data_IF_815196817484
#
_entry.id   IF_815196817484
#
_cell.length_a   1.000
_cell.length_b   1.000
_cell.length_c   1.000
_cell.angle_alpha   90.00
_cell.angle_beta   90.00
_cell.angle_gamma   90.00
#
_symmetry.space_group_name_H-M   'P 1'
#
loop_
_entity.id
_entity.type
_entity.pdbx_description
1 polymer ?
#
# COMPACT_ATOMS: atom_id res chain seq x y z
N UNK A 1 31.43 31.40 18.54
CA UNK A 1 31.30 31.17 17.14
C UNK A 1 29.92 30.74 16.63
N UNK A 2 28.52 31.52 16.22
CA UNK A 2 27.82 30.99 15.80
C UNK A 2 27.73 29.78 14.21
N UNK A 3 28.81 29.18 14.26
CA UNK A 3 28.74 28.08 13.30
C UNK A 3 27.71 28.18 12.02
N UNK A 4 26.69 28.03 12.97
CA UNK A 4 25.38 27.88 11.93
C UNK A 4 25.16 28.90 11.32
N UNK A 5 25.55 30.34 11.94
CA UNK A 5 24.82 31.52 11.09
C UNK A 5 26.10 31.88 10.61
N UNK A 6 27.08 30.72 10.32
CA UNK A 6 28.07 31.17 8.87
C UNK A 6 27.31 29.91 7.58
N UNK A 7 26.70 29.35 7.79
CA UNK A 7 26.11 28.84 6.38
C UNK A 7 25.79 29.62 5.39
N UNK A 8 25.40 29.03 4.19
CA UNK A 8 25.02 29.46 2.96
C UNK A 8 23.06 29.61 3.42
N UNK A 9 23.04 30.45 2.92
CA UNK A 9 21.02 31.14 3.08
C UNK A 9 20.39 29.15 2.89
N UNK A 10 20.56 28.70 1.79
CA UNK A 10 20.25 27.50 0.79
C UNK A 10 20.51 26.04 1.75
N UNK A 11 21.46 26.38 2.67
CA UNK A 11 21.70 25.18 3.62
C UNK A 11 21.04 25.78 4.75
N UNK A 12 20.66 26.79 5.35
CA UNK A 12 20.08 27.26 6.40
C UNK A 12 18.45 26.84 5.73
N UNK A 13 17.67 27.30 5.39
CA UNK A 13 16.48 26.93 4.24
C UNK A 13 16.81 25.30 4.59
N UNK A 14 17.44 24.84 3.61
CA UNK A 14 17.15 23.14 3.68
C UNK A 14 17.16 22.25 5.25
N UNK A 15 18.08 22.97 6.28
CA UNK A 15 17.87 22.57 7.75
C UNK A 15 16.75 22.72 8.28
N UNK A 16 15.87 24.18 8.14
CA UNK A 16 14.75 24.55 8.29
C UNK A 16 13.59 23.66 7.87
N UNK A 17 13.73 23.24 6.66
CA UNK A 17 12.84 22.43 5.69
C UNK A 17 12.60 21.62 6.73
N UNK A 18 13.20 20.76 7.67
CA UNK A 18 13.40 19.72 8.04
C UNK A 18 12.34 19.73 9.78
N UNK A 19 12.41 21.26 9.80
CA UNK A 19 11.75 21.00 11.18
C UNK A 19 10.09 21.54 10.65
N UNK A 20 9.32 21.50 11.92
CA UNK A 20 8.10 21.78 11.77
C UNK A 20 8.15 23.33 12.06
N UNK A 21 6.83 23.89 11.23
CA UNK A 21 6.83 25.55 11.07
C UNK A 21 6.84 26.02 12.65
N UNK A 22 6.40 25.81 13.74
CA UNK A 22 6.40 26.32 15.17
C UNK A 22 7.92 26.54 15.32
N UNK A 23 8.74 25.44 15.45
CA UNK A 23 10.15 25.66 15.57
C UNK A 23 10.85 26.66 14.77
N UNK A 24 10.58 26.41 13.19
CA UNK A 24 11.19 26.81 12.28
C UNK A 24 10.73 28.65 12.95
N UNK A 25 9.51 29.41 12.77
CA UNK A 25 9.36 30.42 13.44
C UNK A 25 9.90 30.52 14.20
N UNK A 26 10.02 29.60 15.47
CA UNK A 26 11.05 30.57 16.85
C UNK A 26 12.66 30.55 16.56
N UNK A 27 12.94 30.16 15.23
CA UNK A 27 14.32 30.90 15.01
C UNK A 27 14.41 32.12 14.64
N UNK A 28 13.52 32.71 14.76
CA UNK A 28 13.73 34.25 14.34
C UNK A 28 13.87 34.87 15.45
N UNK A 29 14.36 34.32 16.76
CA UNK A 29 14.73 35.07 17.96
C UNK A 29 16.24 35.12 17.89
N UNK A 30 17.37 34.04 16.81
CA UNK A 30 18.44 33.58 17.47
C UNK A 30 19.46 34.80 16.98
N UNK A 31 18.92 35.33 15.65
CA UNK A 31 19.64 36.54 15.23
C UNK A 31 19.05 37.35 13.93
N UNK A 32 19.65 38.67 13.93
CA UNK A 32 18.92 39.29 12.34
C UNK A 32 18.76 38.68 11.23
N UNK A 33 19.74 37.39 11.69
CA UNK A 33 20.42 36.59 10.07
C UNK A 33 18.92 36.00 9.71
N UNK A 34 18.12 35.52 10.90
CA UNK A 34 17.62 34.48 11.25
C UNK A 34 15.86 34.94 11.22
N UNK A 35 15.65 36.24 11.71
CA UNK A 35 14.34 37.23 11.55
C UNK A 35 13.87 36.86 10.68
N UNK A 36 14.10 36.22 9.29
CA UNK A 36 13.57 36.71 7.97
C UNK A 36 13.48 35.54 6.97
N UNK A 37 14.21 34.01 7.79
CA UNK A 37 14.76 32.96 6.91
C UNK A 37 13.27 32.28 7.09
N UNK A 38 12.57 32.05 7.83
CA UNK A 38 11.23 31.35 8.20
C UNK A 38 10.50 31.71 7.30
N UNK A 39 10.42 32.93 6.87
CA UNK A 39 9.52 33.49 5.91
C UNK A 39 9.90 32.51 4.41
N UNK A 40 11.24 32.59 4.03
CA UNK A 40 11.83 31.50 2.79
C UNK A 40 11.77 30.36 2.65
N UNK A 41 11.33 29.88 3.39
CA UNK A 41 11.36 28.32 3.81
C UNK A 41 10.27 27.44 2.46
N UNK A 42 10.81 26.86 2.02
CA UNK A 42 9.61 26.16 0.62
C UNK A 42 8.96 24.76 1.25
N UNK A 43 9.03 24.47 2.34
CA UNK A 43 8.38 23.34 2.87
C UNK A 43 7.65 23.59 4.50
N UNK A 44 6.66 23.66 4.58
CA UNK A 44 5.70 23.85 5.59
C UNK A 44 5.05 23.22 6.59
N UNK A 45 5.77 22.56 7.56
CA UNK A 45 5.22 21.40 8.50
C UNK A 45 4.06 21.80 9.73
N UNK A 46 3.04 21.59 9.69
CA UNK A 46 1.93 22.27 10.56
C UNK A 46 1.76 21.16 11.61
N UNK A 47 2.07 21.12 12.49
CA UNK A 47 2.03 20.06 13.52
C UNK A 47 1.24 20.29 14.89
N UNK A 48 -0.03 19.79 14.81
CA UNK A 48 -0.92 19.91 15.93
C UNK A 48 -0.15 18.83 17.22
N UNK A 49 0.42 19.57 17.84
CA UNK A 49 0.49 18.92 19.54
C UNK A 49 -0.47 18.57 20.26
N UNK A 50 -1.09 17.53 20.21
CA UNK A 50 -2.51 17.29 21.08
C UNK A 50 -2.39 17.62 22.54
N UNK A 51 -1.23 17.83 23.03
CA UNK A 51 -0.68 17.66 24.57
C UNK A 51 -0.31 18.77 25.12
N UNK A 52 -0.16 19.89 24.31
CA UNK A 52 0.16 21.42 24.51
C UNK A 52 -0.58 22.78 24.48
N UNK A 53 -1.46 22.78 23.31
CA UNK A 53 -1.47 24.07 22.96
C UNK A 53 -3.38 23.77 22.53
N UNK A 54 -3.80 25.10 22.84
CA UNK A 54 -5.51 25.03 22.96
C UNK A 54 -5.20 25.27 20.99
N UNK A 55 -6.51 24.52 20.49
CA UNK A 55 -6.70 24.71 18.71
C UNK A 55 -6.39 25.96 18.27
N UNK A 56 -7.32 26.81 18.81
CA UNK A 56 -7.03 28.31 18.40
C UNK A 56 -5.70 29.07 18.32
N UNK A 57 -4.94 28.61 19.31
CA UNK A 57 -3.32 29.30 18.75
C UNK A 57 -3.41 28.55 18.08
N UNK A 58 -2.72 27.51 17.57
CA UNK A 58 -2.77 26.98 16.45
C UNK A 58 -3.00 27.22 15.08
N UNK A 59 -3.99 27.47 15.37
CA UNK A 59 -5.42 27.98 13.74
C UNK A 59 -4.93 29.02 13.66
N UNK A 60 -4.43 29.83 14.49
CA UNK A 60 -4.29 31.46 14.60
C UNK A 60 -2.59 31.77 14.25
N UNK A 61 -1.70 30.71 14.35
CA UNK A 61 -0.27 30.70 14.23
C UNK A 61 0.16 30.09 13.04
N UNK A 62 -1.33 29.00 12.10
CA UNK A 62 -1.14 28.07 10.73
C UNK A 62 -1.60 29.77 10.02
N UNK A 63 -2.80 30.27 10.46
CA UNK A 63 -3.78 31.09 9.11
C UNK A 63 -2.50 32.81 8.99
N UNK A 64 -1.24 32.62 10.11
CA UNK A 64 -0.47 33.77 10.32
C UNK A 64 0.51 33.77 9.53
N UNK A 65 1.16 32.24 9.85
CA UNK A 65 2.42 32.16 9.42
C UNK A 65 2.10 31.65 7.50
N UNK A 66 1.17 31.49 6.78
CA UNK A 66 0.31 31.03 5.45
C UNK A 66 0.70 32.91 5.00
N UNK A 67 0.16 33.41 6.07
CA UNK A 67 0.05 34.93 5.43
C UNK A 67 1.18 35.63 4.71
N UNK A 68 1.98 35.46 5.76
CA UNK A 68 3.49 36.68 6.10
C UNK A 68 4.47 35.38 5.18
N UNK A 69 4.15 34.25 5.14
CA UNK A 69 5.19 33.44 4.36
C UNK A 69 5.55 34.00 2.33
N UNK A 70 6.38 34.42 2.30
CA UNK A 70 6.80 34.74 1.37
C UNK A 70 7.61 34.19 -0.11
N UNK A 71 8.07 33.07 0.08
CA UNK A 71 8.63 32.01 -0.39
C UNK A 71 8.31 32.23 -2.03
N UNK A 72 8.76 32.24 -2.64
CA UNK A 72 8.91 32.26 -4.22
C UNK A 72 8.05 31.06 -4.94
N UNK A 73 8.39 29.96 -4.71
CA UNK A 73 8.17 29.07 -4.71
C UNK A 73 7.86 27.75 -3.21
N UNK A 74 6.81 27.87 -2.97
CA UNK A 74 5.99 26.93 -2.21
C UNK A 74 5.90 25.46 -2.33
N UNK A 75 6.92 24.67 -1.82
CA UNK A 75 6.93 23.26 -2.37
C UNK A 75 6.24 22.03 -1.54
N UNK A 76 6.25 22.15 -0.44
CA UNK A 76 5.80 21.38 0.31
C UNK A 76 4.67 21.92 1.33
N UNK A 77 3.61 21.76 1.53
CA UNK A 77 2.26 21.91 2.69
C UNK A 77 2.16 20.62 3.74
N UNK A 78 2.00 20.25 4.69
CA UNK A 78 1.73 19.31 4.98
C UNK A 78 0.76 19.89 6.73
N UNK A 79 -0.07 19.33 6.66
CA UNK A 79 -1.47 19.90 7.60
C UNK A 79 -1.00 18.25 8.22
N UNK A 80 -0.38 18.20 9.96
CA UNK A 80 -0.81 16.54 10.71
C UNK A 80 -1.58 17.38 11.49
N UNK A 81 -3.02 17.09 11.49
CA UNK A 81 -4.31 18.05 12.33
C UNK A 81 -4.94 16.92 13.25
N UNK A 82 -4.82 16.61 15.28
CA UNK A 82 -5.60 16.12 15.66
C UNK A 82 -7.18 15.83 15.64
N UNK A 83 -7.52 16.32 15.37
CA UNK A 83 -8.83 17.11 15.18
C UNK A 83 -9.59 17.73 14.60
N UNK A 84 -11.27 17.97 14.28
CA UNK A 84 -11.96 18.33 13.32
C UNK A 84 -12.39 19.42 13.95
N UNK A 85 -11.99 20.08 15.31
CA UNK A 85 -12.26 21.22 15.84
C UNK A 85 -12.67 22.61 15.29
N UNK A 86 -12.20 22.68 13.90
CA UNK A 86 -12.21 23.87 12.73
C UNK A 86 -12.37 23.43 11.93
N UNK A 87 -13.37 22.46 11.06
CA UNK A 87 -13.29 22.33 10.00
C UNK A 87 -13.70 23.43 8.64
N UNK A 88 -14.04 24.59 9.42
CA UNK A 88 -13.77 26.02 8.62
C UNK A 88 -12.31 27.07 8.76
N UNK A 89 -11.75 26.36 9.54
CA UNK A 89 -10.40 26.89 9.63
C UNK A 89 -9.82 26.81 8.66
N UNK A 90 -10.08 24.75 8.30
CA UNK A 90 -8.62 23.97 7.48
C UNK A 90 -9.17 24.54 5.50
N UNK A 91 -10.61 24.97 5.62
CA UNK A 91 -10.62 25.43 3.93
C UNK A 91 -10.50 26.88 3.87
N UNK A 92 -10.40 27.72 4.82
CA UNK A 92 -9.23 29.05 4.60
C UNK A 92 -8.05 28.57 4.45
N UNK A 93 -7.06 27.66 4.78
CA UNK A 93 -6.17 27.73 4.86
C UNK A 93 -5.69 27.02 3.45
N UNK A 94 -6.44 25.93 3.09
CA UNK A 94 -6.43 25.01 1.98
C UNK A 94 -6.61 25.99 0.59
N UNK A 95 -7.71 27.29 1.11
CA UNK A 95 -7.87 28.37 0.26
C UNK A 95 -6.42 29.08 -0.25
N UNK A 96 -5.82 29.43 0.73
CA UNK A 96 -4.75 30.35 0.57
C UNK A 96 -3.52 29.48 -0.17
N UNK A 97 -3.45 28.26 0.39
CA UNK A 97 -2.01 27.09 -0.24
C UNK A 97 -2.13 26.54 -1.77
N UNK A 98 -3.36 26.83 -1.91
CA UNK A 98 -3.74 26.69 -3.44
C UNK A 98 -3.05 27.58 -4.33
N UNK A 99 -3.82 29.13 -4.05
CA UNK A 99 -3.50 30.23 -4.73
C UNK A 99 -1.62 30.28 -4.69
N UNK A 100 -0.98 29.53 -4.12
CA UNK A 100 0.03 29.98 -3.60
C UNK A 100 1.57 28.88 -4.27
N UNK A 101 0.32 27.89 -5.28
CA UNK A 101 1.12 27.28 -6.63
C UNK A 101 1.90 26.20 -5.71
N UNK A 102 1.64 25.25 -4.81
CA UNK A 102 2.41 24.45 -4.00
C UNK A 102 1.93 23.03 -5.12
N UNK A 103 3.64 22.60 -5.05
CA UNK A 103 3.48 21.17 -5.72
C UNK A 103 3.46 19.89 -4.80
N UNK A 104 2.93 19.75 -3.51
CA UNK A 104 2.86 18.81 -2.71
C UNK A 104 2.25 19.27 -1.69
N UNK A 105 0.73 19.11 -1.44
CA UNK A 105 0.10 19.13 -0.51
C UNK A 105 -0.14 17.52 0.39
N UNK A 106 0.28 17.63 1.56
CA UNK A 106 0.16 16.51 2.61
C UNK A 106 -1.17 16.65 3.75
N UNK A 107 -2.38 16.50 3.18
CA UNK A 107 -3.26 16.24 5.09
C UNK A 107 -3.85 15.14 5.83
N UNK A 108 -3.02 15.37 7.08
CA UNK A 108 -3.36 13.89 7.70
C UNK A 108 -4.31 14.31 9.10
N UNK A 109 -5.51 13.83 9.24
CA UNK A 109 -6.27 13.80 10.31
C UNK A 109 -6.39 12.66 11.62
N UNK A 110 -6.46 13.03 12.62
CA UNK A 110 -6.57 11.34 13.08
C UNK A 110 -7.80 10.81 13.66
N UNK A 111 -7.96 9.43 13.16
CA UNK A 111 -8.83 8.94 12.77
C UNK A 111 -9.80 8.78 14.22
N UNK A 112 -9.33 9.11 15.15
CA UNK A 112 -10.06 9.66 16.37
C UNK A 112 -10.96 10.63 16.70
N UNK A 113 -11.27 11.58 15.51
CA UNK A 113 -12.04 12.29 15.45
C UNK A 113 -12.80 11.98 14.20
N UNK A 114 -13.68 12.91 13.84
CA UNK A 114 -14.93 13.21 12.62
C UNK A 114 -14.40 13.97 11.30
N UNK A 115 -14.18 13.19 10.40
CA UNK A 115 -13.99 13.46 9.19
C UNK A 115 -14.11 14.98 8.72
N UNK A 116 -12.49 16.11 8.33
CA UNK A 116 -13.22 17.17 8.06
C UNK A 116 -13.38 17.48 6.36
N UNK A 117 -14.53 19.06 6.19
CA UNK A 117 -14.52 18.22 5.05
C UNK A 117 -14.11 19.42 4.21
N UNK A 118 -12.67 19.03 2.74
CA UNK A 118 -12.20 19.64 1.85
C UNK A 118 -12.86 20.29 1.47
N UNK A 119 -12.62 21.93 0.89
CA UNK A 119 -13.64 22.87 0.03
C UNK A 119 -13.01 22.42 -1.26
N UNK A 120 -14.06 22.91 -2.09
CA UNK A 120 -14.01 22.50 -3.87
C UNK A 120 -12.89 23.46 -4.65
N UNK A 121 -12.04 24.22 -3.90
CA UNK A 121 -11.41 25.01 -4.39
C UNK A 121 -9.95 24.01 -4.43
N UNK A 122 -9.79 23.01 -3.66
CA UNK A 122 -8.88 22.18 -3.81
C UNK A 122 -8.41 21.45 -5.35
N UNK A 123 -10.05 21.07 -5.80
CA UNK A 123 -10.00 20.46 -7.07
C UNK A 123 -10.03 21.37 -8.16
N UNK A 124 -9.98 22.62 -7.96
CA UNK A 124 -10.60 23.51 -9.34
C UNK A 124 -9.53 24.54 -9.48
N UNK A 125 -8.30 24.55 -8.10
CA UNK A 125 -7.13 25.76 -8.35
C UNK A 125 -5.80 25.14 -8.69
N UNK A 126 -5.77 23.90 -8.45
CA UNK A 126 -4.42 23.59 -8.01
C UNK A 126 -3.60 22.95 -9.30
N UNK A 127 -3.11 23.46 -10.18
CA UNK A 127 -2.78 23.88 -11.53
C UNK A 127 -1.00 23.19 -11.69
N UNK A 128 -0.22 23.17 -10.45
CA UNK A 128 0.69 23.05 -10.25
C UNK A 128 0.88 21.93 -9.00
N UNK A 129 0.03 21.35 -8.87
CA UNK A 129 0.07 19.93 -7.65
C UNK A 129 0.76 19.29 -8.35
N UNK A 130 2.13 18.47 -7.90
CA UNK A 130 2.36 17.01 -8.12
C UNK A 130 2.01 16.19 -6.95
N UNK A 131 2.08 15.99 -6.41
CA UNK A 131 1.78 14.90 -5.07
C UNK A 131 0.03 15.58 -3.76
N UNK A 132 -0.44 14.95 -4.07
CA UNK A 132 -1.52 14.94 -3.14
C UNK A 132 -1.93 13.98 -2.46
N UNK A 133 -1.78 14.24 -0.76
CA UNK A 133 -1.99 12.91 0.50
C UNK A 133 -3.16 13.53 0.48
N UNK A 134 -4.24 12.70 1.03
CA UNK A 134 -5.38 13.07 1.96
C UNK A 134 -5.71 11.82 2.86
N UNK A 135 -5.54 11.99 4.13
CA UNK A 135 -6.44 11.29 5.24
C UNK A 135 -7.36 11.40 6.12
N UNK A 136 -8.45 10.63 6.33
CA UNK A 136 -9.30 10.79 6.87
C UNK A 136 -10.06 12.32 6.81
N UNK A 137 -10.69 12.68 5.38
CA UNK A 137 -11.16 13.58 5.22
C UNK A 137 -12.62 12.96 4.52
N UNK A 138 -13.68 14.15 4.23
CA UNK A 138 -14.49 14.19 3.72
C UNK A 138 -14.41 14.99 1.80
N UNK A 139 -14.40 14.66 0.86
CA UNK A 139 -14.29 14.92 -0.33
C UNK A 139 -15.88 15.88 -0.33
N UNK A 140 -16.28 17.02 -0.81
CA UNK A 140 -17.35 17.72 -1.28
C UNK A 140 -17.82 17.39 -2.62
N UNK A 141 -19.24 16.90 -3.08
CA UNK A 141 -19.48 17.23 -4.53
C UNK A 141 -19.36 18.53 -4.93
N UNK A 142 -18.25 18.56 -6.11
CA UNK A 142 -17.85 19.59 -6.80
C UNK A 142 -18.51 19.41 -8.20
N UNK A 143 -19.97 20.22 -8.18
CA UNK A 143 -20.36 19.97 -9.70
C UNK A 143 -19.51 20.90 -10.60
N UNK A 144 -18.60 20.71 -10.38
CA UNK A 144 -17.54 21.73 -11.18
C UNK A 144 -16.66 20.75 -11.76
N UNK A 145 -15.87 21.27 -12.74
CA UNK A 145 -14.96 20.45 -13.67
C UNK A 145 -13.57 20.28 -12.87
N UNK A 146 -12.84 19.48 -12.55
CA UNK A 146 -11.40 18.98 -11.73
C UNK A 146 -10.59 19.67 -12.76
N UNK A 147 -9.21 19.68 -11.82
CA UNK A 147 -8.44 20.23 -12.76
C UNK A 147 -6.81 19.72 -11.87
N UNK A 148 -5.87 18.84 -12.65
CA UNK A 148 -5.26 18.47 -12.29
C UNK A 148 -4.05 17.50 -13.37
N UNK A 149 -3.62 19.04 -13.85
CA UNK A 149 -2.84 18.97 -15.37
C UNK A 149 -1.54 18.31 -15.04
N UNK A 150 -1.00 18.42 -13.42
CA UNK A 150 0.30 17.98 -13.32
C UNK A 150 0.30 16.73 -12.22
N UNK A 151 -0.08 16.48 -12.02
CA UNK A 151 -0.58 15.28 -10.92
C UNK A 151 0.14 14.02 -11.05
N UNK A 152 1.23 13.25 -10.37
CA UNK A 152 1.65 12.10 -10.46
C UNK A 152 1.72 11.31 -9.79
N UNK A 153 1.02 11.93 -7.77
CA UNK A 153 1.02 10.72 -7.12
C UNK A 153 -0.33 11.64 -6.08
N UNK A 154 -1.33 10.08 -5.78
CA UNK A 154 -2.01 10.66 -5.17
C UNK A 154 -2.04 9.48 -4.32
N UNK A 155 -2.82 9.68 -3.09
CA UNK A 155 -2.70 8.82 -1.58
C UNK A 155 -4.09 9.62 -1.26
N UNK A 156 -4.96 8.60 -1.22
CA UNK A 156 -6.26 8.56 -0.43
C UNK A 156 -6.86 7.40 0.44
N UNK A 157 -6.76 7.67 2.07
CA UNK A 157 -6.72 7.44 3.21
C UNK A 157 -8.09 7.23 3.52
N UNK A 158 -8.63 6.47 3.82
CA UNK A 158 -9.79 7.09 4.47
C UNK A 158 -10.67 7.68 4.60
N UNK A 159 -10.62 7.74 3.07
CA UNK A 159 -11.41 9.04 2.34
C UNK A 159 -12.86 9.28 2.17
N UNK A 160 -14.06 9.65 2.78
CA UNK A 160 -15.40 9.74 2.34
C UNK A 160 -15.62 10.81 1.07
N UNK A 161 -16.35 10.01 0.24
CA UNK A 161 -17.06 10.43 -1.12
C UNK A 161 -18.12 10.82 -1.26
N UNK A 162 -18.66 11.61 -2.17
CA UNK A 162 -20.03 11.61 -2.57
C UNK A 162 -20.33 10.66 -3.32
N UNK A 163 -20.16 9.75 -3.31
CA UNK A 163 -20.00 8.78 -4.14
C UNK A 163 -19.27 7.74 -5.60
N UNK A 164 -19.41 6.66 -6.59
CA UNK A 164 -19.07 6.35 -7.09
C UNK A 164 -17.98 7.26 -8.73
N UNK A 165 -19.33 7.83 -9.10
CA UNK A 165 -19.34 8.90 -10.17
C UNK A 165 -18.37 9.94 -10.25
N UNK A 166 -18.38 10.36 -8.58
CA UNK A 166 -17.51 11.79 -8.32
C UNK A 166 -15.81 11.10 -8.15
N UNK A 167 -15.85 9.53 -7.44
CA UNK A 167 -13.98 9.18 -7.61
C UNK A 167 -14.09 8.42 -9.58
N UNK A 168 -14.69 8.35 -10.10
CA UNK A 168 -14.77 8.48 -11.82
C UNK A 168 -14.47 9.58 -12.26
N UNK A 169 -15.14 10.56 -12.12
CA UNK A 169 -15.11 11.57 -12.85
C UNK A 169 -13.25 12.32 -12.32
N UNK A 170 -13.27 12.39 -10.94
CA UNK A 170 -11.90 12.57 -10.31
C UNK A 170 -10.71 12.24 -10.99
N UNK A 171 -10.70 11.37 -10.90
CA UNK A 171 -9.22 10.07 -11.03
C UNK A 171 -9.35 10.21 -13.17
N UNK A 172 -10.80 10.12 -13.81
CA UNK A 172 -10.27 10.46 -15.20
C UNK A 172 -9.80 12.30 -15.06
N UNK A 173 -9.32 12.79 -14.77
CA UNK A 173 -9.29 14.36 -14.85
C UNK A 173 -7.46 14.42 -14.43
N UNK A 174 -6.85 13.47 -13.83
CA UNK A 174 -5.59 13.08 -13.54
C UNK A 174 -4.98 12.57 -14.71
N UNK A 175 -4.75 13.36 -15.60
CA UNK A 175 -4.22 12.54 -16.79
C UNK A 175 -3.04 11.97 -16.74
N UNK A 176 -1.57 13.24 -15.79
CA UNK A 176 -0.35 12.07 -15.68
C UNK A 176 -0.11 11.35 -14.77
N UNK A 177 -0.79 10.80 -13.40
CA UNK A 177 -0.92 10.19 -12.89
C UNK A 177 0.06 8.58 -12.83
N UNK A 178 1.33 8.96 -12.14
CA UNK A 178 1.90 7.32 -11.94
C UNK A 178 1.55 6.77 -11.29
N UNK A 179 1.18 7.47 -9.93
CA UNK A 179 1.21 6.66 -8.79
C UNK A 179 -0.04 6.78 -8.03
N UNK A 180 -1.05 5.73 -7.68
CA UNK A 180 -2.41 5.92 -6.70
C UNK A 180 -2.26 5.21 -5.81
N UNK A 181 -2.41 5.37 -4.61
CA UNK A 181 -2.69 4.79 -3.47
C UNK A 181 -3.66 4.89 -2.89
N UNK A 182 -4.75 4.21 -2.12
CA UNK A 182 -6.13 4.06 -1.74
C UNK A 182 -5.93 2.81 -0.72
N UNK A 183 -6.84 3.37 0.55
CA UNK A 183 -7.50 3.13 1.42
C UNK A 183 -8.58 3.21 1.80
N UNK A 184 -9.34 2.35 1.24
CA UNK A 184 -10.89 2.55 1.78
C UNK A 184 -11.40 2.27 3.14
N UNK A 185 -12.40 2.95 3.48
CA UNK A 185 -13.27 2.70 4.89
C UNK A 185 -14.43 2.46 4.59
N UNK A 186 -15.21 1.84 5.83
CA UNK A 186 -16.64 1.10 5.44
C UNK A 186 -17.62 2.31 5.31
N UNK A 187 -17.41 3.23 5.83
CA UNK A 187 -18.34 4.55 5.61
C UNK A 187 -18.21 5.65 4.45
N UNK A 188 -17.23 4.86 3.72
CA UNK A 188 -16.98 6.09 2.47
C UNK A 188 -17.93 6.43 1.03
N UNK A 189 -18.99 6.17 1.31
CA UNK A 189 -20.29 6.14 0.34
C UNK A 189 -19.89 5.62 -0.93
N UNK A 190 -18.99 4.42 -1.00
CA UNK A 190 -18.40 3.92 -2.66
C UNK A 190 -18.41 2.34 -2.50
N UNK A 191 -19.07 2.22 -3.28
CA UNK A 191 -19.83 0.56 -3.47
C UNK A 191 -18.23 0.19 -4.67
N UNK A 192 -18.13 0.66 -6.04
CA UNK A 192 -17.63 0.19 -6.67
C UNK A 192 -16.24 1.50 -7.26
N UNK A 193 -15.10 0.95 -6.60
CA UNK A 193 -13.84 1.79 -6.68
C UNK A 193 -13.56 1.39 -8.27
N UNK A 194 -14.19 2.10 -9.23
CA UNK A 194 -12.96 2.68 -10.70
C UNK A 194 -11.92 3.17 -10.68
N UNK A 195 -10.76 2.85 -10.67
CA UNK A 195 -9.21 3.40 -11.30
C UNK A 195 -9.62 2.83 -12.94
N UNK A 196 -9.75 3.93 -14.29
CA UNK A 196 -9.38 3.99 -15.35
C UNK A 196 -8.50 4.74 -15.12
N UNK A 197 -6.97 4.75 -15.51
CA UNK A 197 -6.13 5.40 -15.54
C UNK A 197 -4.49 5.23 -16.24
N UNK A 198 -4.69 5.28 -17.53
CA UNK A 198 -3.83 5.02 -18.52
C UNK A 198 -2.23 5.37 -18.51
N UNK A 199 -2.38 6.60 -17.79
CA UNK A 199 -0.69 7.06 -17.44
C UNK A 199 -0.25 6.06 -15.92
N UNK A 200 -0.79 5.41 -14.99
CA UNK A 200 -0.72 4.81 -13.84
C UNK A 200 0.44 3.45 -14.33
N UNK A 201 1.76 3.50 -13.35
CA UNK A 201 2.44 2.87 -13.02
C UNK A 201 2.74 2.16 -11.72
N UNK A 202 2.10 2.46 -10.41
CA UNK A 202 1.66 2.08 -9.35
C UNK A 202 0.80 2.31 -8.84
N UNK A 203 -0.31 1.07 -8.40
CA UNK A 203 -1.56 1.09 -7.86
C UNK A 203 -1.09 -0.26 -6.52
N UNK A 204 -1.74 1.20 -5.45
CA UNK A 204 -1.95 0.29 -4.19
C UNK A 204 -3.79 0.29 -4.29
N UNK A 205 -4.37 -1.03 -3.46
CA UNK A 205 -5.75 -0.70 -3.08
C UNK A 205 -6.12 -1.60 -2.15
N UNK A 206 -6.26 -0.73 -0.72
CA UNK A 206 -6.20 -1.50 0.36
C UNK A 206 -8.13 -1.19 0.90
N UNK A 207 -8.36 -2.12 1.86
CA UNK A 207 -9.31 -1.82 2.25
C UNK A 207 -9.70 -2.09 3.98
N UNK A 208 -10.04 -1.36 5.02
CA UNK A 208 -10.13 -1.33 6.21
C UNK A 208 -10.34 -2.87 6.66
N UNK A 209 -9.63 -3.57 7.28
CA UNK A 209 -10.04 -4.82 7.70
C UNK A 209 -11.55 -4.65 8.90
N UNK A 210 -12.35 -5.25 9.09
CA UNK A 210 -13.52 -5.36 9.26
C UNK A 210 -13.40 -5.33 10.62
N UNK A 211 -13.63 -4.37 11.80
CA UNK A 211 -13.10 -4.91 13.00
C UNK A 211 -13.89 -5.73 13.97
N UNK A 212 -13.41 -6.56 14.43
CA UNK A 212 -13.86 -7.67 15.30
C UNK A 212 -15.51 -7.12 16.07
N UNK A 213 -15.42 -6.21 16.26
CA UNK A 213 -16.61 -5.78 17.17
C UNK A 213 -17.59 -5.23 15.97
N UNK A 214 -17.44 -5.22 14.75
CA UNK A 214 -18.76 -5.19 13.73
C UNK A 214 -20.25 -6.14 14.23
N UNK A 215 -20.96 -5.86 14.46
CA UNK A 215 -22.37 -6.30 13.97
C UNK A 215 -22.59 -6.80 12.47
N UNK A 216 -22.66 -8.35 12.53
CA UNK A 216 -22.69 -8.81 10.49
C UNK A 216 -24.22 -8.75 10.11
N UNK A 217 -24.74 -7.96 11.07
CA UNK A 217 -26.15 -7.79 10.78
C UNK A 217 -26.78 -6.27 9.72
N UNK A 218 -26.04 -5.76 9.49
CA UNK A 218 -25.90 -4.15 9.09
C UNK A 218 -26.52 -4.93 7.50
N UNK A 219 -27.42 -5.44 6.47
CA UNK A 219 -27.67 -5.49 5.67
C UNK A 219 -26.97 -5.41 4.29
N UNK A 220 -26.01 -6.33 3.98
CA UNK A 220 -24.56 -6.11 3.25
C UNK A 220 -25.35 -6.79 1.65
N UNK A 221 -26.16 -5.65 1.48
CA UNK A 221 -26.51 -5.59 -0.06
C UNK A 221 -25.98 -4.89 -0.96
N UNK A 222 -24.34 -4.72 -0.49
CA UNK A 222 -24.08 -3.63 -1.96
C UNK A 222 -22.46 -4.92 -2.39
N UNK A 223 -22.76 -5.37 -4.10
CA UNK A 223 -21.60 -5.60 -4.68
C UNK A 223 -20.26 -4.63 -4.22
N UNK A 224 -19.81 -4.59 -3.78
CA UNK A 224 -18.91 -3.49 -3.04
C UNK A 224 -16.87 -4.31 -4.03
N UNK A 225 -16.53 -3.62 -4.59
CA UNK A 225 -15.46 -3.56 -5.13
C UNK A 225 -14.51 -2.97 -6.08
N UNK A 226 -13.22 -3.38 -7.04
CA UNK A 226 -12.53 -2.56 -7.35
C UNK A 226 -12.59 -3.06 -9.22
N UNK A 227 -12.90 -2.17 -9.76
CA UNK A 227 -12.77 -2.10 -11.49
C UNK A 227 -11.24 -1.11 -11.75
N UNK A 228 -10.47 -2.19 -12.68
CA UNK A 228 -9.18 -1.56 -12.84
C UNK A 228 -9.08 -1.82 -14.18
N UNK A 229 -8.87 -0.37 -15.03
CA UNK A 229 -7.77 -0.52 -16.62
C UNK A 229 -6.98 0.37 -16.53
N UNK A 230 -6.13 -0.06 -16.13
CA UNK A 230 -4.47 0.68 -16.01
C UNK A 230 -3.35 -0.03 -17.17
N UNK A 231 -3.51 0.12 -18.42
CA UNK A 231 -2.43 -0.68 -19.48
C UNK A 231 -1.27 -0.31 -19.21
N UNK A 232 -0.18 0.67 -18.39
CA UNK A 232 0.48 1.21 -18.29
C UNK A 232 1.31 0.47 -17.01
N UNK A 233 0.24 -0.03 -16.37
CA UNK A 233 1.01 -0.64 -14.84
C UNK A 233 1.69 -1.22 -14.47
N UNK A 234 3.13 -0.58 -13.48
CA UNK A 234 4.47 -1.65 -13.32
C UNK A 234 4.26 -2.39 -12.04
N UNK A 235 3.30 -1.97 -11.07
CA UNK A 235 3.58 -2.78 -9.40
C UNK A 235 1.83 -2.12 -9.51
N UNK A 236 1.33 -3.52 -9.12
CA UNK A 236 0.16 -3.98 -8.63
C UNK A 236 -0.04 -4.25 -7.20
N UNK A 237 -0.70 -3.57 -5.94
CA UNK A 237 -1.11 -4.27 -4.65
C UNK A 237 -2.34 -3.94 -4.53
N UNK A 238 -2.96 -5.28 -3.67
CA UNK A 238 -4.24 -5.19 -3.94
C UNK A 238 -4.32 -5.99 -1.86
N UNK A 239 -5.11 -5.24 -1.11
CA UNK A 239 -5.57 -5.96 0.00
C UNK A 239 -6.90 -5.90 0.50
N UNK A 240 -8.35 -6.81 0.30
CA UNK A 240 -9.14 -6.80 0.18
C UNK A 240 -9.77 -7.84 0.56
N UNK A 241 -10.10 -7.49 1.79
CA UNK A 241 -10.92 -8.37 2.75
C UNK A 241 -12.22 -8.18 2.82
N UNK A 242 -12.71 -6.73 2.49
CA UNK A 242 -14.28 -6.49 2.89
C UNK A 242 -14.86 -6.37 1.27
N UNK A 243 -14.23 -6.64 0.44
CA UNK A 243 -15.35 -6.58 -0.95
C UNK A 243 -15.41 -7.82 -1.42
N UNK A 244 -16.23 -7.66 -2.37
CA UNK A 244 -16.73 -9.05 -3.13
C UNK A 244 -16.35 -9.43 -4.23
N UNK A 245 -15.50 -8.46 -4.87
CA UNK A 245 -15.20 -8.61 -6.27
C UNK A 245 -13.52 -7.66 -6.51
N UNK A 246 -12.88 -8.01 -7.83
CA UNK A 246 -11.87 -7.12 -8.29
C UNK A 246 -11.77 -7.63 -9.84
N UNK A 247 -12.55 -6.20 -10.81
CA UNK A 247 -12.54 -6.67 -12.47
C UNK A 247 -11.42 -5.64 -12.75
N UNK A 248 -10.32 -6.92 -13.67
CA UNK A 248 -9.46 -6.09 -14.24
C UNK A 248 -9.90 -6.03 -15.85
N UNK A 249 -10.25 -4.93 -16.35
CA UNK A 249 -11.41 -4.37 -17.74
C UNK A 249 -10.46 -5.39 -18.99
N UNK A 250 -9.21 -4.92 -18.68
CA UNK A 250 -8.02 -5.30 -19.95
C UNK A 250 -6.50 -6.03 -19.30
N UNK A 251 -5.96 -6.62 -19.88
CA UNK A 251 -4.75 -6.95 -19.67
C UNK A 251 -3.72 -5.57 -19.56
N UNK A 252 -3.21 -6.30 -17.91
CA UNK A 252 -2.21 -5.29 -17.87
C UNK A 252 -0.27 -6.35 -18.04
N UNK A 253 0.09 -5.84 -19.42
CA UNK A 253 1.00 -6.80 -19.57
C UNK A 253 2.60 -6.08 -19.54
N UNK A 254 2.78 -5.08 -18.64
CA UNK A 254 3.58 -4.32 -18.41
C UNK A 254 3.84 -4.36 -16.71
N UNK A 255 2.99 -5.15 -16.27
CA UNK A 255 3.04 -5.38 -14.42
C UNK A 255 4.11 -6.63 -13.82
N UNK A 256 4.89 -6.12 -13.44
CA UNK A 256 6.60 -6.85 -13.39
C UNK A 256 6.52 -7.51 -11.81
N UNK A 257 5.85 -6.49 -10.61
CA UNK A 257 5.34 -6.62 -9.03
C UNK A 257 3.74 -6.72 -9.14
N UNK A 258 3.30 -7.63 -8.18
CA UNK A 258 2.16 -8.19 -8.18
C UNK A 258 1.67 -8.55 -6.84
N UNK A 259 1.01 -7.95 -5.83
CA UNK A 259 0.54 -8.39 -4.36
C UNK A 259 -1.00 -8.50 -4.92
N UNK A 260 -1.09 -9.82 -4.12
CA UNK A 260 -2.73 -9.60 -4.33
C UNK A 260 -3.26 -10.77 -3.13
N UNK A 261 -3.95 -9.80 -2.36
CA UNK A 261 -4.06 -10.57 -0.87
C UNK A 261 -5.87 -10.20 -0.68
N UNK A 262 -6.64 -11.30 -0.75
CA UNK A 262 -8.29 -10.49 -1.04
C UNK A 262 -8.90 -12.22 -0.66
N UNK A 263 -9.92 -11.88 0.22
CA UNK A 263 -10.83 -12.67 0.83
C UNK A 263 -11.97 -13.53 0.42
N UNK A 264 -12.14 -13.02 -1.12
CA UNK A 264 -13.27 -13.72 -1.76
C UNK A 264 -13.50 -14.41 -2.89
N UNK A 265 -13.74 -15.37 -3.53
CA UNK A 265 -13.58 -16.62 -4.27
C UNK A 265 -13.76 -16.34 -5.65
N UNK A 266 -13.48 -15.50 -6.37
CA UNK A 266 -13.11 -15.28 -7.63
C UNK A 266 -11.52 -14.61 -8.28
N UNK A 267 -10.36 -15.46 -7.73
CA UNK A 267 -9.18 -14.62 -8.18
C UNK A 267 -8.80 -14.98 -9.76
N UNK A 268 -9.67 -16.05 -10.03
CA UNK A 268 -8.89 -16.75 -11.52
C UNK A 268 -8.99 -15.61 -12.66
N UNK A 269 -9.50 -14.13 -12.98
CA UNK A 269 -9.55 -13.09 -13.26
C UNK A 269 -8.45 -12.50 -13.30
N UNK A 270 -7.96 -12.03 -12.20
CA UNK A 270 -6.85 -11.52 -11.38
C UNK A 270 -5.62 -11.48 -12.15
N UNK A 271 -5.79 -13.37 -11.55
CA UNK A 271 -4.27 -13.65 -12.19
C UNK A 271 -3.92 -14.18 -13.76
N UNK A 272 -5.63 -13.91 -14.14
CA UNK A 272 -5.40 -14.22 -15.83
C UNK A 272 -4.90 -12.55 -16.82
N UNK A 273 -4.72 -11.69 -15.79
CA UNK A 273 -4.89 -10.14 -16.31
C UNK A 273 -3.07 -9.57 -15.83
N UNK A 274 -2.41 -10.61 -15.34
CA UNK A 274 -1.21 -10.00 -14.99
C UNK A 274 -0.28 -11.18 -15.05
N UNK A 275 -0.23 -12.30 -16.32
CA UNK A 275 0.82 -13.40 -16.62
C UNK A 275 2.03 -12.48 -16.66
N UNK A 276 2.17 -11.50 -16.92
CA UNK A 276 3.61 -10.68 -17.80
C UNK A 276 4.80 -10.85 -15.81
N UNK A 277 3.89 -11.05 -14.79
CA UNK A 277 4.60 -10.62 -13.76
C UNK A 277 6.42 -11.46 -13.49
N UNK A 278 6.71 -10.32 -13.10
CA UNK A 278 8.50 -11.53 -12.39
C UNK A 278 8.29 -12.05 -10.78
N UNK A 279 7.76 -10.94 -10.39
CA UNK A 279 7.12 -10.99 -9.26
C UNK A 279 5.77 -10.93 -8.52
N UNK A 280 5.66 -12.51 -7.73
CA UNK A 280 4.07 -12.12 -7.50
C UNK A 280 4.10 -12.87 -5.96
N UNK A 281 2.94 -11.99 -5.04
CA UNK A 281 3.00 -12.26 -3.55
C UNK A 281 1.44 -12.54 -3.64
N UNK A 282 0.82 -13.18 -3.16
CA UNK A 282 -0.59 -13.93 -3.35
C UNK A 282 -1.20 -14.60 -1.64
N UNK A 283 -2.32 -14.20 -1.47
CA UNK A 283 -2.96 -14.61 -0.64
C UNK A 283 -4.39 -14.51 -0.78
N UNK A 284 -4.79 -15.91 -1.26
CA UNK A 284 -6.38 -16.20 -1.69
C UNK A 284 -7.39 -17.17 -0.92
N UNK A 285 -8.43 -17.06 -0.66
CA UNK A 285 -9.53 -17.89 -0.05
C UNK A 285 -9.44 -19.03 -0.96
N UNK A 286 -9.69 -18.86 -2.43
CA UNK A 286 -9.78 -19.81 -3.18
C UNK A 286 -8.72 -20.27 -4.35
N UNK A 287 -8.39 -21.67 -4.68
CA UNK A 287 -7.63 -22.69 -4.90
C UNK A 287 -7.82 -21.98 -6.93
N UNK A 288 -9.42 -21.49 -7.65
CA UNK A 288 -9.53 -21.62 -8.61
C UNK A 288 -8.79 -20.10 -9.72
N UNK A 289 -8.02 -21.19 -10.48
CA UNK A 289 -7.18 -20.95 -11.67
C UNK A 289 -7.13 -20.81 -12.89
N UNK A 290 -7.18 -19.66 -13.85
CA UNK A 290 -7.27 -19.44 -14.57
C UNK A 290 -6.47 -20.57 -15.95
N UNK A 291 -7.72 -21.50 -16.16
CA UNK A 291 -7.25 -22.53 -17.41
C UNK A 291 -6.10 -22.02 -18.64
N UNK A 292 -5.06 -22.58 -18.54
CA UNK A 292 -4.69 -22.53 -19.90
C UNK A 292 -3.40 -20.99 -19.83
N UNK A 293 -3.43 -20.57 -18.31
CA UNK A 293 -2.70 -19.30 -18.54
C UNK A 293 -1.28 -19.77 -18.05
N UNK A 294 -0.53 -19.23 -18.16
CA UNK A 294 1.06 -19.36 -18.31
C UNK A 294 2.23 -18.03 -17.95
N UNK A 295 2.80 -17.82 -16.57
CA UNK A 295 3.39 -17.18 -16.26
C UNK A 295 4.87 -17.38 -16.51
N UNK A 296 5.35 -17.24 -17.78
CA UNK A 296 6.72 -17.57 -18.33
C UNK A 296 7.47 -16.31 -17.94
N UNK A 297 7.06 -15.26 -17.08
CA UNK A 297 8.69 -14.23 -16.98
C UNK A 297 8.63 -14.51 -15.31
N UNK A 298 7.78 -15.42 -14.39
CA UNK A 298 7.63 -15.48 -13.17
C UNK A 298 9.13 -15.90 -12.45
N UNK A 299 9.71 -15.33 -12.00
CA UNK A 299 10.76 -15.93 -10.93
C UNK A 299 10.75 -15.87 -9.68
N UNK A 300 10.25 -14.96 -9.20
CA UNK A 300 10.13 -15.11 -7.35
C UNK A 300 8.24 -15.31 -7.29
N UNK A 301 7.66 -16.00 -6.52
CA UNK A 301 6.60 -16.71 -6.19
C UNK A 301 6.74 -16.59 -4.16
N UNK A 302 6.08 -15.74 -3.81
CA UNK A 302 5.38 -15.51 -2.30
C UNK A 302 4.15 -15.91 -2.62
N UNK A 303 3.62 -17.00 -1.75
CA UNK A 303 2.42 -17.21 -0.99
C UNK A 303 1.93 -17.35 0.46
N UNK A 304 0.99 -16.73 0.64
CA UNK A 304 0.00 -17.06 2.16
C UNK A 304 -0.21 -18.65 2.27
N UNK A 305 0.24 -18.75 3.43
CA UNK A 305 -0.44 -20.13 3.70
C UNK A 305 -1.65 -20.47 4.85
N UNK A 306 -2.14 -18.76 5.08
CA UNK A 306 -3.23 -18.89 5.97
C UNK A 306 -4.52 -19.72 5.90
N UNK A 307 -4.46 -19.72 4.09
CA UNK A 307 -6.07 -20.64 3.61
C UNK A 307 -6.15 -21.52 3.48
N UNK A 308 -6.90 -22.82 3.62
CA UNK A 308 -6.76 -24.45 3.13
C UNK A 308 -6.47 -24.88 1.82
N UNK A 309 -6.52 -23.98 0.70
CA UNK A 309 -6.27 -24.22 -0.29
C UNK A 309 -5.02 -23.46 -0.62
N UNK A 310 -4.36 -23.06 -0.32
CA UNK A 310 -3.43 -22.48 -0.27
C UNK A 310 -2.04 -23.41 -1.30
N UNK A 311 -2.28 -24.66 -0.92
CA UNK A 311 -1.79 -26.17 -1.19
C UNK A 311 -1.55 -25.94 -2.67
N UNK A 312 -3.23 -26.24 -2.89
CA UNK A 312 -3.87 -26.68 -4.06
C UNK A 312 -3.45 -25.48 -5.37
N UNK A 313 -3.36 -24.05 -4.36
CA UNK A 313 -3.05 -22.67 -5.79
C UNK A 313 -1.53 -23.19 -5.96
N UNK A 314 -0.64 -23.19 -4.70
CA UNK A 314 0.55 -23.40 -5.08
C UNK A 314 1.20 -24.38 -5.88
N UNK A 315 0.82 -25.69 -5.98
CA UNK A 315 0.36 -26.33 -6.93
C UNK A 315 0.21 -26.34 -8.68
N UNK A 316 -1.13 -25.70 -8.60
CA UNK A 316 -1.36 -24.86 -9.87
C UNK A 316 -0.58 -23.89 -10.58
N UNK A 317 -0.32 -23.15 -9.59
CA UNK A 317 1.30 -21.81 -9.87
C UNK A 317 2.42 -22.09 -10.44
N UNK A 318 3.09 -23.30 -9.97
CA UNK A 318 4.20 -24.12 -9.88
C UNK A 318 4.42 -24.87 -11.50
N UNK A 319 2.92 -25.67 -11.93
CA UNK A 319 2.99 -25.93 -13.14
C UNK A 319 2.59 -24.87 -14.07
N UNK A 320 2.22 -23.92 -13.83
CA UNK A 320 1.79 -22.87 -14.65
C UNK A 320 3.23 -21.64 -14.81
N UNK A 321 4.67 -21.77 -13.50
CA UNK A 321 5.61 -20.73 -14.10
C UNK A 321 6.55 -21.90 -14.49
N UNK A 322 7.20 -21.79 -15.70
CA UNK A 322 8.31 -23.20 -15.18
C UNK A 322 9.37 -21.90 -14.86
N UNK A 323 9.71 -20.61 -15.15
CA UNK A 323 11.13 -20.35 -14.70
C UNK A 323 11.14 -19.76 -13.16
N UNK A 324 10.15 -20.33 -12.37
CA UNK A 324 10.34 -19.76 -10.83
C UNK A 324 11.38 -20.33 -10.33
N UNK A 325 12.62 -19.35 -9.95
CA UNK A 325 13.78 -19.12 -8.77
C UNK A 325 13.81 -19.35 -7.41
N UNK A 326 12.92 -18.57 -7.00
CA UNK A 326 12.40 -18.12 -5.18
C UNK A 326 10.92 -18.43 -4.70
N UNK A 327 11.32 -19.37 -4.05
CA UNK A 327 9.37 -19.60 -4.03
C UNK A 327 9.66 -19.19 -2.09
N UNK A 328 8.99 -18.24 -1.89
CA UNK A 328 8.60 -17.85 -0.36
C UNK A 328 7.24 -18.45 0.44
N UNK A 329 7.17 -19.23 1.49
CA UNK A 329 5.79 -19.50 2.13
C UNK A 329 6.02 -19.04 3.23
N UNK A 330 4.62 -17.75 3.57
CA UNK A 330 4.94 -16.99 4.90
C UNK A 330 3.11 -17.05 5.35
N UNK A 331 3.44 -16.67 6.49
CA UNK A 331 2.05 -16.89 7.27
C UNK A 331 1.10 -15.10 7.33
N UNK A 332 0.71 -14.38 6.75
CA UNK A 332 0.45 -12.88 7.52
C UNK A 332 -0.81 -12.71 8.04
N UNK A 333 -1.87 -13.72 8.28
CA UNK A 333 -2.90 -14.13 9.26
C UNK A 333 -2.87 -14.89 10.24
N UNK A 334 -3.17 -13.93 11.46
CA UNK A 334 -3.28 -15.38 12.57
C UNK A 334 -4.55 -15.88 12.88
N UNK A 335 -5.18 -15.58 12.49
CA UNK A 335 -6.79 -15.58 12.73
C UNK A 335 -7.77 -15.69 12.29
N UNK A 336 -7.86 -16.58 10.88
CA UNK A 336 -9.18 -16.35 10.47
C UNK A 336 -9.88 -17.81 10.03
N UNK A 337 -9.59 -18.97 11.04
CA UNK A 337 -10.00 -20.33 10.56
C UNK A 337 -10.36 -21.60 11.69
N UNK A 338 -11.13 -22.32 11.66
CA UNK A 338 -11.19 -23.82 12.65
C UNK A 338 -10.45 -24.20 12.21
N UNK A 339 -9.39 -25.11 13.28
CA UNK A 339 -8.55 -26.11 13.41
C UNK A 339 -8.91 -27.50 12.65
N UNK A 340 -10.28 -27.62 12.33
CA UNK A 340 -10.60 -28.70 11.32
C UNK A 340 -10.91 -28.49 9.47
N UNK A 341 -10.22 -27.52 9.34
CA UNK A 341 -9.94 -27.12 7.78
C UNK A 341 -8.68 -27.11 7.60
N UNK A 342 -8.34 -27.79 8.14
CA UNK A 342 -6.25 -28.42 7.51
C UNK A 342 -6.34 -28.67 6.20
N UNK A 343 -5.60 -28.29 5.37
CA UNK A 343 -4.94 -27.99 3.75
C UNK A 343 -4.79 -29.47 3.62
N UNK A 344 -5.62 -31.22 2.85
CA UNK A 344 -5.54 -32.21 2.65
C UNK A 344 -4.60 -32.16 1.78
N UNK A 345 -2.87 -32.57 2.30
CA UNK A 345 -1.85 -33.16 1.05
C UNK A 345 -2.44 -34.57 -0.42
N UNK A 346 -2.59 -33.91 -0.95
CA UNK A 346 -2.43 -35.22 -1.92
C UNK A 346 -1.15 -35.20 -2.87
N UNK A 347 -0.48 -36.03 -2.75
CA UNK A 347 1.07 -36.44 -3.71
C UNK A 347 0.73 -35.90 -4.87
N UNK A 348 1.23 -34.81 -6.03
CA UNK A 348 1.29 -34.48 -6.71
C UNK A 348 1.83 -35.60 -8.15
N UNK A 349 0.77 -35.92 -8.73
CA UNK A 349 0.63 -37.07 -10.12
C UNK A 349 2.29 -36.51 -10.99
N UNK A 350 2.74 -35.50 -10.88
CA UNK A 350 3.70 -34.85 -11.63
C UNK A 350 4.66 -34.11 -10.95
N UNK A 351 5.47 -33.60 -11.17
CA UNK A 351 6.56 -32.91 -10.54
C UNK A 351 6.63 -31.72 -11.34
N UNK A 352 6.27 -30.30 -10.74
CA UNK A 352 6.24 -28.98 -11.87
C UNK A 352 7.78 -28.55 -12.34
N UNK A 353 7.77 -28.55 -13.67
CA UNK A 353 9.13 -28.54 -14.40
C UNK A 353 10.07 -27.22 -13.29
N UNK A 354 9.60 -26.32 -12.95
CA UNK A 354 10.43 -25.59 -12.34
C UNK A 354 10.91 -25.67 -10.95
N UNK A 355 10.60 -26.76 -9.91
CA UNK A 355 10.58 -27.58 -9.36
C UNK A 355 11.82 -27.99 -9.62
N UNK A 356 12.26 -28.78 -10.42
CA UNK A 356 13.45 -29.55 -11.59
C UNK A 356 14.55 -28.89 -11.57
N UNK A 357 14.05 -28.00 -12.04
CA UNK A 357 14.59 -27.21 -13.68
C UNK A 357 15.68 -26.01 -12.61
N UNK A 358 14.93 -24.89 -12.41
CA UNK A 358 14.82 -23.45 -12.24
C UNK A 358 14.89 -22.99 -10.47
N UNK A 359 14.21 -23.59 -9.61
CA UNK A 359 14.43 -23.58 -8.25
C UNK A 359 15.82 -23.60 -7.64
N UNK A 360 16.11 -22.19 -7.26
CA UNK A 360 17.13 -22.03 -6.65
C UNK A 360 17.21 -21.74 -4.93
N UNK A 361 16.38 -20.99 -4.40
CA UNK A 361 15.33 -20.26 -3.28
C UNK A 361 14.46 -20.86 -2.60
N UNK A 362 14.25 -21.51 -1.40
CA UNK A 362 13.22 -21.89 -0.90
C UNK A 362 13.19 -21.14 0.41
N UNK A 363 12.11 -20.44 0.65
CA UNK A 363 11.85 -19.95 2.10
C UNK A 363 10.77 -20.21 2.72
N UNK A 364 10.69 -21.10 3.93
CA UNK A 364 8.97 -21.14 4.75
C UNK A 364 9.27 -20.44 5.89
N UNK A 365 8.66 -19.38 6.01
CA UNK A 365 8.43 -18.61 7.21
C UNK A 365 7.47 -19.43 8.52
N UNK A 366 7.44 -19.23 9.34
CA UNK A 366 6.30 -19.77 10.76
C UNK A 366 6.45 -21.24 10.56
N UNK A 367 7.73 -22.02 10.12
CA UNK A 367 6.97 -23.29 10.36
C UNK A 367 6.84 -23.98 11.61
N UNK A 368 5.56 -24.57 11.57
CA UNK A 368 4.52 -25.36 12.20
C UNK A 368 4.97 -26.95 12.57
N UNK A 369 5.56 -27.42 11.57
CA UNK A 369 6.09 -29.11 11.45
C UNK A 369 4.52 -29.51 11.44
N UNK A 370 3.58 -29.55 10.99
CA UNK A 370 2.35 -30.38 10.46
C UNK A 370 2.82 -31.35 9.73
N UNK A 371 1.87 -32.59 9.48
CA UNK A 371 1.87 -33.21 8.46
C UNK A 371 2.10 -33.04 7.18
N UNK A 372 1.62 -32.21 7.00
CA UNK A 372 0.89 -31.32 5.83
C UNK A 372 2.67 -30.64 5.37
N UNK A 373 3.00 -29.77 5.88
CA UNK A 373 4.00 -28.52 5.46
C UNK A 373 5.69 -29.61 5.52
N UNK A 374 5.28 -30.80 6.63
CA UNK A 374 6.70 -31.93 6.11
C UNK A 374 6.74 -32.45 5.29
N UNK A 375 5.47 -33.20 4.71
CA UNK A 375 5.93 -33.91 3.36
C UNK A 375 6.02 -32.77 2.54
N UNK A 376 4.63 -31.57 2.16
CA UNK A 376 5.78 -30.29 1.09
C UNK A 376 7.02 -30.15 0.99
N UNK A 377 7.63 -30.00 2.00
CA UNK A 377 9.28 -29.48 2.28
C UNK A 377 9.70 -30.69 1.84
N UNK A 378 9.74 -31.77 2.14
CA UNK A 378 10.42 -33.43 1.73
C UNK A 378 10.08 -33.76 0.65
N UNK A 379 8.54 -32.77 -0.26
CA UNK A 379 8.58 -33.19 -1.70
C UNK A 379 9.20 -32.21 -2.63
N UNK A 380 9.26 -30.80 -2.02
CA UNK A 380 10.05 -30.32 -2.84
C UNK A 380 11.82 -30.48 -2.57
N UNK A 381 12.64 -30.82 -1.53
CA UNK A 381 13.50 -30.87 -1.37
C UNK A 381 13.98 -32.39 -2.19
N UNK A 382 13.20 -33.42 -2.37
CA UNK A 382 14.00 -34.21 -2.80
C UNK A 382 13.67 -34.25 -4.22
N UNK A 383 12.98 -33.16 -4.99
CA UNK A 383 13.40 -33.19 -6.01
C UNK A 383 13.71 -31.75 -6.68
N UNK A 384 14.19 -30.75 -5.80
CA UNK A 384 14.96 -29.37 -6.42
C UNK A 384 16.00 -30.19 -6.49
N UNK A 385 16.40 -30.69 -8.09
CA UNK A 385 17.98 -30.51 -8.37
C UNK A 385 18.86 -29.01 -8.27
N UNK A 386 18.26 -28.15 -8.41
CA UNK A 386 18.88 -27.06 -8.70
C UNK A 386 19.18 -25.49 -7.33
N UNK A 387 18.23 -26.10 -6.65
CA UNK A 387 18.50 -25.62 -5.36
C UNK A 387 19.22 -25.03 -4.61
N UNK A 388 19.97 -23.93 -4.10
CA UNK A 388 21.11 -22.82 -3.79
C UNK A 388 20.76 -23.13 -2.36
N UNK A 389 19.64 -22.93 -1.74
CA UNK A 389 19.29 -22.06 -0.56
C UNK A 389 17.91 -22.42 -0.29
N UNK A 390 17.97 -23.19 1.07
CA UNK A 390 16.71 -23.50 2.08
C UNK A 390 16.44 -22.68 2.81
N UNK A 391 16.28 -21.88 3.72
CA UNK A 391 15.71 -21.50 4.81
C UNK A 391 14.56 -21.83 5.41
N UNK A 392 14.15 -22.21 7.13
CA UNK A 392 13.12 -22.63 7.57
C UNK A 392 13.26 -21.79 8.63
N UNK A 393 12.43 -20.90 8.80
CA UNK A 393 12.32 -20.65 9.84
C UNK A 393 11.16 -21.29 10.79
N UNK A 394 11.72 -21.46 12.46
CA UNK A 394 11.24 -22.06 13.17
C UNK A 394 10.54 -21.81 14.65
N UNK A 395 9.98 -21.62 15.68
CA UNK A 395 9.63 -21.12 16.52
C UNK A 395 11.05 -21.51 17.87
N UNK A 396 11.97 -20.65 18.11
CA UNK A 396 13.04 -21.44 19.46
C UNK A 396 12.62 -21.93 19.97
N UNK A 397 11.25 -22.29 20.77
CA UNK A 397 10.50 -23.52 21.58
C UNK A 397 10.25 -24.95 20.70
N UNK A 398 10.54 -24.69 19.76
CA UNK A 398 10.51 -26.34 18.84
C UNK A 398 11.59 -26.59 18.00
N UNK A 399 12.22 -25.61 17.42
CA UNK A 399 13.27 -25.96 16.53
C UNK A 399 14.32 -26.73 17.33
N UNK A 400 14.59 -27.79 17.91
CA UNK A 400 15.68 -28.45 17.92
C UNK A 400 15.46 -29.92 17.41
N UNK A 401 13.90 -30.74 18.07
CA UNK A 401 13.22 -31.33 17.26
C UNK A 401 12.86 -31.99 15.96
N UNK A 402 12.42 -30.61 15.03
CA UNK A 402 12.11 -30.36 14.17
C UNK A 402 13.02 -30.00 12.76
N UNK A 403 14.25 -29.41 13.60
CA UNK A 403 15.37 -29.65 12.79
C UNK A 403 16.31 -30.73 12.29
N UNK A 404 16.17 -31.74 13.09
CA UNK A 404 16.60 -32.75 12.77
C UNK A 404 16.53 -33.72 12.29
N UNK A 405 14.91 -33.54 12.22
CA UNK A 405 14.11 -34.18 11.29
C UNK A 405 14.27 -33.89 9.99
N UNK A 406 14.19 -32.43 9.18
CA UNK A 406 14.65 -32.05 8.27
C UNK A 406 15.45 -32.04 7.63
N UNK A 407 16.80 -31.97 8.93
CA UNK A 407 18.24 -32.83 7.91
C UNK A 407 18.23 -34.45 8.42
N UNK A 408 16.99 -35.30 8.29
CA UNK A 408 17.11 -36.29 8.02
C UNK A 408 16.74 -36.46 6.81
N UNK A 409 15.49 -35.44 6.43
CA UNK A 409 14.65 -35.38 5.01
C UNK A 409 15.55 -34.80 3.72
N UNK A 410 16.56 -34.42 3.96
CA UNK A 410 17.47 -33.33 3.29
C UNK A 410 18.77 -34.68 2.21
N UNK A 411 18.38 -36.06 2.00
CA UNK A 411 19.07 -37.10 1.50
C UNK A 411 19.06 -37.28 0.03
N UNK A 412 19.09 -36.02 -1.14
CA UNK A 412 19.31 -35.93 -2.33
C UNK A 412 20.04 -34.04 -2.44
N UNK A 413 20.97 -34.27 -3.15
CA UNK A 413 21.74 -33.46 -3.34
C UNK A 413 22.97 -32.87 -2.21
N UNK A 414 23.97 -33.20 -2.43
CA UNK A 414 25.14 -32.49 -1.85
C UNK A 414 25.63 -31.03 -1.54
N UNK A 415 24.73 -29.92 -2.08
CA UNK A 415 25.34 -29.07 -2.69
C UNK A 415 24.61 -27.38 -2.14
N UNK A 416 23.28 -27.77 -1.24
CA UNK A 416 22.52 -26.74 -0.87
C UNK A 416 22.89 -25.86 0.73
N UNK A 417 23.01 -24.63 1.03
CA UNK A 417 23.25 -24.26 2.34
C UNK A 417 21.59 -24.54 2.83
N UNK A 418 21.03 -25.46 3.59
CA UNK A 418 19.92 -25.28 4.46
C UNK A 418 20.45 -24.33 5.74
N UNK A 419 19.13 -23.55 6.11
CA UNK A 419 20.05 -22.66 7.30
C UNK A 419 18.42 -22.49 8.08
N UNK A 420 18.57 -22.56 9.14
CA UNK A 420 17.25 -22.35 10.20
C UNK A 420 17.42 -20.83 10.87
N UNK A 421 16.79 -19.89 10.78
CA UNK A 421 16.41 -18.61 11.06
C UNK A 421 15.80 -18.82 12.64
#
# INVERSE_FOLDING_TARGET
>A
MDWISELPEDLLLRILSSLNAKDVAATMVLSKRWKFLWMLVPKLIYDEDIYGQKYESFSRFVYRSLLLHEAPHLQTVHFKLSDNRGDVDIGVWITNVVKRWVRELIIEIDLRSSRVTLPVSLYTCCRMLVTLKLSNVTLRDASCSFSFPSLKSLSLLSVKYPGDEFVKTFLSSCHVLEDLHVKQCLDDNVTVFAVRVPSLKSLSLHTDDPDSDSDPDEDEDEDSGFVIDAPSLECLDIHDHSGEFCIIENDMPKVLTASVDVGYFVPAKILGSIISVKHLDICLADSEYPFGSVFHSLVHLKICTCHPEWLELLMCLLRASPNVQALIMDQHHHELWDEDSRPSWTKPSSVPECVLSSLQTLWVADYEGTDVEKEMVAYILRNAKCLKKATISIDPCKKIEMAKELLSLSRCSSTYNLKFD
#
